data_IF_545959581693
#
_entry.id   IF_545959581693
#
_cell.length_a   1.000
_cell.length_b   1.000
_cell.length_c   1.000
_cell.angle_alpha   90.00
_cell.angle_beta   90.00
_cell.angle_gamma   90.00
#
_symmetry.space_group_name_H-M   'P 1'
#
loop_
_entity.id
_entity.type
_entity.pdbx_description
1 polymer ?
#
# COMPACT_ATOMS: atom_id res chain seq x y z
N UNK A 1 18.27 9.06 6.17
CA UNK A 1 19.41 9.41 5.30
C UNK A 1 18.71 9.61 4.08
N UNK A 2 19.00 10.41 3.10
CA UNK A 2 18.44 11.39 2.00
C UNK A 2 17.49 10.12 1.47
N UNK A 3 16.15 10.80 1.06
CA UNK A 3 15.55 9.99 -0.22
C UNK A 3 14.56 8.76 0.77
N UNK A 4 14.64 9.33 2.02
CA UNK A 4 13.86 8.32 2.90
C UNK A 4 14.64 6.90 2.84
N UNK A 5 16.23 6.71 2.84
CA UNK A 5 16.96 5.94 3.04
C UNK A 5 17.34 5.59 4.17
N UNK A 6 17.24 4.47 4.96
CA UNK A 6 17.75 3.74 5.94
C UNK A 6 18.87 3.27 6.00
N UNK A 7 19.80 3.41 7.18
CA UNK A 7 20.73 2.21 7.13
C UNK A 7 20.77 1.01 7.15
N UNK A 8 19.76 0.37 7.46
CA UNK A 8 19.12 -0.48 7.46
C UNK A 8 18.79 -1.14 5.65
N UNK A 9 18.10 0.30 5.19
CA UNK A 9 17.32 -0.51 3.35
C UNK A 9 18.90 -0.23 3.13
N UNK A 10 19.82 0.61 3.59
CA UNK A 10 21.50 0.74 2.48
C UNK A 10 22.07 -0.75 2.45
N UNK A 11 22.04 -1.52 3.69
CA UNK A 11 22.09 -3.10 3.76
C UNK A 11 21.66 -3.96 3.19
N UNK A 12 20.35 -3.82 3.20
CA UNK A 12 18.81 -4.79 2.58
C UNK A 12 19.25 -4.50 1.00
N UNK A 13 19.54 -3.43 0.63
CA UNK A 13 19.08 -3.10 -1.05
C UNK A 13 20.41 -2.97 -1.80
N UNK A 14 21.40 -2.79 -0.32
CA UNK A 14 23.08 -2.44 -1.34
C UNK A 14 23.97 -3.62 -2.13
N UNK A 15 23.90 -4.63 -1.60
CA UNK A 15 24.01 -5.87 -2.97
C UNK A 15 23.29 -6.03 -4.24
N UNK A 16 21.90 -6.01 -3.43
CA UNK A 16 20.85 -6.86 -4.84
C UNK A 16 20.98 -5.67 -6.14
N UNK A 17 20.76 -3.89 -5.55
CA UNK A 17 21.53 -3.10 -6.10
C UNK A 17 22.21 -2.90 -6.95
N UNK A 18 23.89 -3.52 -6.28
CA UNK A 18 24.68 -3.00 -6.88
C UNK A 18 25.00 -4.12 -7.88
N UNK A 19 24.73 -5.56 -7.77
CA UNK A 19 24.64 -6.61 -8.80
C UNK A 19 23.81 -6.03 -9.92
N UNK A 20 22.88 -5.60 -9.66
CA UNK A 20 21.57 -4.90 -10.46
C UNK A 20 22.10 -4.09 -11.72
N UNK A 21 23.50 -3.06 -11.02
CA UNK A 21 23.34 -1.44 -11.56
C UNK A 21 24.43 -1.86 -12.82
N UNK A 22 24.52 -0.82 -13.90
CA UNK A 22 25.28 -0.46 -14.87
C UNK A 22 26.74 -0.24 -14.11
N UNK A 23 26.79 -0.36 -12.68
CA UNK A 23 28.42 -0.58 -12.47
C UNK A 23 29.09 -1.92 -12.95
N UNK A 24 28.68 -2.08 -13.05
CA UNK A 24 29.69 -3.61 -13.76
C UNK A 24 29.60 -3.58 -15.07
N UNK A 25 31.16 -2.49 -15.56
CA UNK A 25 31.60 -2.39 -16.83
C UNK A 25 32.29 -3.68 -17.33
N UNK A 26 31.98 -4.82 -18.01
CA UNK A 26 32.56 -5.46 -18.89
C UNK A 26 32.68 -4.81 -20.16
N UNK A 27 33.54 -3.86 -20.35
CA UNK A 27 33.74 -3.17 -21.37
C UNK A 27 35.26 -4.04 -22.35
N UNK A 28 34.96 -3.69 -23.63
CA UNK A 28 35.87 -4.61 -24.52
C UNK A 28 36.28 -3.21 -25.44
N UNK A 29 37.72 -2.71 -25.64
CA UNK A 29 37.88 -1.69 -26.49
C UNK A 29 37.65 -0.05 -25.40
N UNK A 30 37.67 0.88 -26.20
CA UNK A 30 37.87 2.30 -25.85
C UNK A 30 36.42 2.88 -26.58
N UNK A 31 35.06 2.50 -26.84
CA UNK A 31 33.67 3.09 -27.73
C UNK A 31 33.44 4.80 -27.21
N UNK A 32 33.60 4.60 -26.05
CA UNK A 32 33.21 6.03 -25.23
C UNK A 32 33.96 7.54 -25.52
N UNK A 33 35.62 6.96 -25.37
CA UNK A 33 36.73 7.73 -26.43
C UNK A 33 36.35 8.02 -27.69
N UNK A 34 36.40 6.91 -28.70
CA UNK A 34 36.24 7.18 -30.01
C UNK A 34 34.63 7.68 -30.61
N UNK A 35 33.92 7.87 -29.41
CA UNK A 35 31.90 8.24 -29.46
C UNK A 35 31.20 7.47 -30.84
N UNK A 36 31.64 6.32 -30.97
CA UNK A 36 31.07 5.03 -31.37
C UNK A 36 29.83 4.62 -30.67
N UNK A 37 28.61 4.96 -30.98
CA UNK A 37 27.73 5.11 -30.16
C UNK A 37 26.59 3.38 -30.68
N UNK A 38 27.26 2.80 -31.91
CA UNK A 38 27.15 1.86 -32.47
C UNK A 38 27.46 0.73 -31.42
N UNK A 39 28.69 0.63 -31.62
CA UNK A 39 29.91 -0.18 -30.27
C UNK A 39 29.05 -0.10 -29.03
N UNK A 40 28.26 0.95 -28.54
CA UNK A 40 28.49 0.89 -27.10
C UNK A 40 26.91 0.27 -26.77
N UNK A 41 26.15 0.73 -27.45
CA UNK A 41 24.75 0.00 -27.81
C UNK A 41 24.53 -1.53 -28.31
N UNK A 42 25.32 -2.04 -28.83
CA UNK A 42 25.68 -3.72 -28.75
C UNK A 42 26.50 -4.25 -27.78
N UNK A 43 27.29 -3.18 -26.71
CA UNK A 43 27.60 -3.94 -25.73
C UNK A 43 26.52 -3.90 -24.35
N UNK A 44 25.29 -3.18 -24.75
CA UNK A 44 24.37 -3.37 -23.42
C UNK A 44 24.00 -3.94 -23.15
N UNK A 45 23.73 -5.39 -24.04
CA UNK A 45 23.03 -6.65 -23.28
C UNK A 45 23.83 -7.60 -22.64
N UNK A 46 25.11 -7.29 -22.41
CA UNK A 46 26.03 -7.09 -20.87
C UNK A 46 26.06 -6.58 -20.05
N UNK A 47 25.48 -5.42 -19.81
CA UNK A 47 26.00 -4.28 -18.67
C UNK A 47 24.43 -4.02 -18.00
N UNK A 48 24.56 -4.15 -16.60
CA UNK A 48 23.46 -4.01 -15.64
C UNK A 48 22.03 -3.08 -16.03
N UNK A 49 21.36 -3.29 -15.09
CA UNK A 49 19.82 -2.46 -15.09
C UNK A 49 20.63 -0.57 -14.78
N UNK A 50 19.72 0.56 -15.43
CA UNK A 50 19.69 2.00 -15.14
C UNK A 50 18.99 1.65 -13.30
N UNK A 51 19.29 2.45 -12.62
CA UNK A 51 18.76 3.10 -11.97
C UNK A 51 17.19 3.10 -11.40
N UNK A 52 16.51 3.68 -12.77
CA UNK A 52 15.23 3.50 -13.16
C UNK A 52 14.04 2.53 -12.89
N UNK A 53 15.44 1.13 -14.31
CA UNK A 53 14.77 -0.45 -14.11
C UNK A 53 14.83 -0.84 -12.70
N UNK A 54 15.55 -0.49 -11.88
CA UNK A 54 16.10 -1.53 -10.89
C UNK A 54 15.30 -0.98 -9.74
N UNK A 55 15.05 0.38 -10.02
CA UNK A 55 14.07 0.87 -8.71
C UNK A 55 12.03 0.22 -9.09
N UNK A 56 11.98 -0.11 -10.50
CA UNK A 56 10.95 -0.25 -11.19
C UNK A 56 10.85 -1.64 -10.39
N UNK A 57 11.79 -2.54 -10.26
CA UNK A 57 12.23 -3.92 -10.03
C UNK A 57 11.94 -4.27 -8.71
N UNK A 58 12.69 -3.06 -7.84
CA UNK A 58 12.74 -3.66 -6.42
C UNK A 58 11.68 -2.40 -5.48
N UNK A 59 10.83 -1.96 -6.35
CA UNK A 59 9.69 -0.89 -5.42
C UNK A 59 9.89 0.07 -4.66
N UNK A 60 11.39 0.59 -5.31
CA UNK A 60 11.93 1.52 -4.54
C UNK A 60 11.91 3.13 -5.53
N UNK A 61 11.99 4.03 -4.57
CA UNK A 61 11.86 5.05 -5.64
C UNK A 61 13.63 5.40 -6.23
N UNK A 62 13.58 5.45 -7.99
CA UNK A 62 14.91 5.78 -8.72
C UNK A 62 16.17 6.54 -8.02
N UNK A 63 15.19 7.78 -6.90
CA UNK A 63 15.94 8.20 -6.31
C UNK A 63 16.73 7.39 -5.12
N UNK A 64 16.09 6.80 -4.25
CA UNK A 64 16.62 5.56 -3.33
C UNK A 64 17.67 4.39 -3.70
N UNK A 65 17.08 3.72 -4.75
CA UNK A 65 18.06 2.71 -5.95
C UNK A 65 19.15 4.09 -5.74
N UNK A 66 19.14 4.51 -6.37
CA UNK A 66 20.69 5.68 -6.76
C UNK A 66 21.41 6.39 -5.45
N UNK A 67 20.72 6.52 -4.35
CA UNK A 67 20.97 6.59 -3.17
C UNK A 67 22.24 5.42 -2.40
N UNK A 68 21.18 4.30 -2.29
CA UNK A 68 21.65 3.15 -2.05
C UNK A 68 22.66 2.69 -2.54
N UNK A 69 22.52 2.42 -4.26
CA UNK A 69 23.65 2.40 -5.09
C UNK A 69 24.65 3.24 -5.00
N UNK A 70 25.11 4.62 -4.82
CA UNK A 70 25.85 4.72 -4.28
C UNK A 70 26.58 4.88 -2.94
N UNK A 71 26.04 4.42 -2.11
CA UNK A 71 26.68 4.13 -0.61
C UNK A 71 27.18 2.90 -0.71
N UNK A 72 26.43 2.23 -2.11
CA UNK A 72 27.00 0.49 -1.86
C UNK A 72 28.38 0.53 -2.59
N UNK A 73 28.53 1.61 -3.69
CA UNK A 73 29.69 2.04 -4.67
C UNK A 73 30.74 2.92 -3.32
N UNK A 74 30.53 3.73 -2.80
CA UNK A 74 31.26 4.16 -1.71
C UNK A 74 31.84 3.28 -0.78
N UNK A 75 31.42 2.61 -0.47
CA UNK A 75 31.78 1.37 0.76
C UNK A 75 32.72 0.48 -0.34
N UNK A 76 32.17 0.28 -1.88
CA UNK A 76 33.45 -0.71 -2.13
C UNK A 76 34.58 -0.41 -3.36
N UNK A 77 34.28 1.29 -3.24
CA UNK A 77 35.43 2.03 -4.11
C UNK A 77 35.78 3.00 -3.12
N UNK A 78 35.80 3.75 -2.49
CA UNK A 78 36.52 4.20 -1.23
C UNK A 78 36.23 6.30 -1.72
N UNK A 79 35.55 6.39 -1.79
CA UNK A 79 35.27 8.41 -2.85
C UNK A 79 34.07 9.04 -1.96
N UNK A 80 35.05 10.06 -1.43
CA UNK A 80 33.85 11.23 -0.78
C UNK A 80 33.29 12.26 -1.23
N UNK A 81 32.59 12.25 -2.41
CA UNK A 81 32.59 13.52 -3.54
C UNK A 81 31.16 13.54 -4.32
N UNK A 82 30.41 12.05 -3.65
CA UNK A 82 29.27 12.37 -4.66
C UNK A 82 28.20 13.49 -4.46
N UNK A 83 28.26 14.09 -3.42
CA UNK A 83 26.53 15.03 -2.84
C UNK A 83 26.84 16.10 -4.33
N UNK A 84 28.02 16.38 -4.64
CA UNK A 84 28.26 17.07 -4.91
C UNK A 84 28.55 17.44 -7.10
N UNK A 85 28.22 16.18 -7.16
CA UNK A 85 28.12 15.61 -8.77
C UNK A 85 26.70 15.35 -8.80
N UNK A 86 25.79 15.25 -8.11
CA UNK A 86 24.36 14.86 -7.99
C UNK A 86 23.78 16.43 -8.36
N UNK A 87 23.91 17.76 -7.52
CA UNK A 87 23.55 18.66 -8.00
C UNK A 87 23.70 19.13 -9.35
N UNK A 88 24.98 18.72 -9.89
CA UNK A 88 25.55 19.41 -10.95
C UNK A 88 25.85 18.64 -12.25
N UNK A 89 24.66 17.81 -11.97
CA UNK A 89 24.20 16.84 -13.70
C UNK A 89 25.17 16.59 -14.68
N UNK A 90 26.41 16.43 -14.48
CA UNK A 90 27.38 17.11 -15.54
C UNK A 90 27.43 18.11 -16.26
N UNK A 91 26.80 19.12 -15.73
CA UNK A 91 26.83 20.51 -16.90
C UNK A 91 25.69 20.21 -17.84
N UNK A 92 24.86 19.77 -18.05
CA UNK A 92 24.01 19.45 -19.14
C UNK A 92 22.62 18.52 -19.03
N UNK A 93 21.94 18.94 -17.57
CA UNK A 93 21.24 18.25 -17.35
C UNK A 93 20.16 19.39 -16.52
N UNK A 94 20.53 20.77 -15.94
CA UNK A 94 19.72 21.62 -15.14
C UNK A 94 19.18 22.14 -16.18
N UNK A 95 17.61 21.88 -16.07
CA UNK A 95 16.62 22.85 -16.62
C UNK A 95 15.98 24.20 -15.59
N UNK A 96 16.70 25.05 -15.50
CA UNK A 96 16.01 25.82 -14.61
C UNK A 96 14.47 26.17 -14.74
N UNK A 97 13.98 25.84 -13.37
CA UNK A 97 12.24 25.75 -13.38
C UNK A 97 11.66 24.52 -13.29
N UNK A 98 12.86 23.46 -13.65
CA UNK A 98 11.83 21.99 -13.14
C UNK A 98 12.92 21.48 -12.00
N UNK A 99 13.70 21.90 -11.14
CA UNK A 99 14.25 21.10 -10.16
C UNK A 99 13.19 21.41 -9.11
N UNK A 100 12.79 20.36 -8.72
CA UNK A 100 11.94 20.11 -7.37
C UNK A 100 12.50 19.27 -6.72
N UNK A 101 12.61 19.54 -4.94
CA UNK A 101 13.45 19.14 -3.92
C UNK A 101 12.91 18.30 -3.36
N UNK A 102 13.23 16.62 -3.80
CA UNK A 102 12.92 15.29 -3.45
C UNK A 102 12.39 15.34 -1.58
N UNK A 103 13.14 16.22 -1.05
CA UNK A 103 12.97 16.22 0.64
C UNK A 103 11.48 16.83 0.90
N UNK A 104 11.28 17.71 -0.07
CA UNK A 104 10.07 18.68 0.26
C UNK A 104 8.72 17.97 0.41
N UNK A 105 8.70 16.41 -0.51
CA UNK A 105 7.51 16.07 -0.12
C UNK A 105 7.42 14.97 1.22
N UNK A 106 8.69 14.94 1.85
CA UNK A 106 8.66 13.62 2.72
C UNK A 106 8.98 14.35 4.20
N UNK A 107 8.70 15.21 4.12
CA UNK A 107 8.35 16.61 5.73
C UNK A 107 7.06 15.87 6.31
N UNK A 108 7.52 14.69 7.05
CA UNK A 108 6.22 14.58 7.85
C UNK A 108 6.02 15.89 9.62
N UNK A 109 5.41 15.42 9.53
CA UNK A 109 4.61 16.28 11.17
C UNK A 109 5.38 15.17 11.89
N UNK A 110 5.74 15.43 13.27
CA UNK A 110 5.85 14.38 14.44
C UNK A 110 5.24 13.62 14.65
N UNK A 111 3.89 13.93 14.83
CA UNK A 111 2.52 13.24 14.93
C UNK A 111 2.24 11.60 14.18
N UNK A 112 2.69 11.89 12.84
CA UNK A 112 2.70 10.57 11.71
C UNK A 112 3.85 9.80 11.86
N UNK A 113 5.06 10.19 12.35
CA UNK A 113 6.59 9.37 12.27
C UNK A 113 5.80 7.71 13.03
N UNK A 114 5.13 7.94 14.45
CA UNK A 114 4.75 6.57 14.81
C UNK A 114 4.19 5.83 13.93
N UNK A 115 3.15 5.88 13.33
CA UNK A 115 2.71 4.96 12.47
C UNK A 115 3.50 4.46 11.21
N UNK A 116 4.48 5.42 10.84
CA UNK A 116 5.39 5.10 9.73
C UNK A 116 6.65 3.83 10.57
N UNK A 117 6.69 4.19 11.53
CA UNK A 117 7.68 3.02 12.23
C UNK A 117 6.93 1.75 12.31
N UNK A 118 5.68 1.90 12.94
CA UNK A 118 4.81 0.36 13.28
C UNK A 118 4.94 -0.22 11.51
N UNK A 119 4.72 0.46 10.53
CA UNK A 119 4.79 -0.22 9.10
C UNK A 119 5.54 -1.02 8.62
N UNK A 120 7.06 -0.92 9.90
CA UNK A 120 8.51 -1.66 9.32
C UNK A 120 8.37 -3.44 9.42
N UNK A 121 8.07 -3.83 8.14
CA UNK A 121 8.96 -5.25 7.91
C UNK A 121 9.87 -5.43 7.90
N UNK A 122 10.27 -7.07 8.01
CA UNK A 122 11.61 -7.23 7.79
C UNK A 122 11.74 -6.81 5.98
N UNK A 123 13.19 -6.62 5.67
CA UNK A 123 13.73 -6.56 4.35
C UNK A 123 13.79 -7.72 3.40
N UNK A 124 14.21 -8.81 4.39
CA UNK A 124 13.87 -10.08 3.47
C UNK A 124 12.58 -10.30 2.96
N UNK A 125 11.52 -10.21 3.61
CA UNK A 125 10.43 -10.19 3.16
C UNK A 125 9.69 -9.13 2.12
N UNK A 126 10.12 -8.16 2.22
CA UNK A 126 9.93 -6.75 1.43
C UNK A 126 10.36 -7.49 -0.31
N UNK A 127 12.00 -7.63 0.01
CA UNK A 127 12.29 -8.02 -1.26
C UNK A 127 12.02 -9.36 -2.19
N UNK A 128 11.79 -10.40 -1.33
CA UNK A 128 11.07 -11.50 -1.69
C UNK A 128 9.80 -11.63 -2.26
N UNK A 129 8.22 -10.58 -1.36
CA UNK A 129 6.85 -9.95 -1.95
C UNK A 129 7.20 -9.24 -3.61
N UNK A 130 8.09 -8.65 -3.13
CA UNK A 130 8.25 -7.61 -4.51
C UNK A 130 9.10 -8.56 -5.54
N UNK A 131 10.06 -9.33 -5.51
CA UNK A 131 10.79 -10.19 -6.74
C UNK A 131 9.72 -11.22 -7.24
N UNK A 132 8.35 -11.71 -6.26
CA UNK A 132 7.45 -12.51 -6.77
C UNK A 132 6.38 -11.86 -7.54
N UNK A 133 6.35 -10.40 -7.66
CA UNK A 133 5.57 -9.56 -8.03
C UNK A 133 3.99 -9.65 -7.49
N UNK A 134 4.41 -9.91 -6.18
CA UNK A 134 3.81 -9.98 -5.40
C UNK A 134 3.14 -8.13 -4.57
N UNK A 135 4.34 -7.44 -4.63
CA UNK A 135 4.18 -6.10 -4.24
C UNK A 135 4.88 -5.06 -5.19
N UNK A 136 4.23 -4.25 -6.13
CA UNK A 136 4.21 -3.70 -6.89
C UNK A 136 4.65 -2.52 -7.53
N UNK A 137 4.09 -1.92 -6.14
CA UNK A 137 4.51 -0.43 -5.40
C UNK A 137 3.13 0.44 -6.18
N UNK A 138 2.02 -0.07 -6.23
CA UNK A 138 0.78 -0.19 -6.61
C UNK A 138 -0.31 0.72 -5.02
N UNK A 139 -1.10 1.50 -5.21
CA UNK A 139 -1.98 2.16 -4.65
C UNK A 139 -3.39 2.41 -4.65
N UNK A 140 -4.27 2.14 -3.86
CA UNK A 140 -5.70 2.45 -4.36
C UNK A 140 -6.14 3.42 -5.19
N UNK A 141 -5.06 4.83 -4.74
CA UNK A 141 -5.61 5.96 -5.55
C UNK A 141 -4.88 5.75 -6.86
N UNK A 142 -3.45 5.42 -7.09
CA UNK A 142 -2.69 5.57 -8.38
C UNK A 142 -3.94 3.83 -8.70
N UNK A 143 -4.55 2.84 -8.72
CA UNK A 143 -4.97 1.73 -9.20
C UNK A 143 -6.78 2.56 -10.05
N UNK A 144 -7.28 3.71 -9.00
CA UNK A 144 -8.18 4.27 -10.09
C UNK A 144 -7.73 5.39 -10.83
N UNK A 145 -6.74 5.99 -10.66
CA UNK A 145 -6.14 6.93 -11.73
C UNK A 145 -6.22 5.99 -13.14
N UNK A 146 -5.48 4.64 -13.02
CA UNK A 146 -5.24 3.70 -13.99
C UNK A 146 -6.58 3.29 -14.54
N UNK A 147 -7.59 3.27 -14.11
CA UNK A 147 -9.00 2.71 -14.29
C UNK A 147 -9.46 3.84 -15.02
N UNK A 148 -9.52 4.73 -14.54
CA UNK A 148 -10.29 6.44 -14.92
C UNK A 148 -9.27 6.03 -16.59
N UNK A 149 -8.29 5.97 -16.73
CA UNK A 149 -7.96 6.21 -18.30
C UNK A 149 -7.74 5.03 -19.02
N UNK A 150 -8.37 3.73 -18.33
CA UNK A 150 -8.40 2.65 -19.15
C UNK A 150 -9.64 2.74 -19.52
N UNK A 151 -10.70 2.48 -18.71
CA UNK A 151 -12.12 2.35 -18.50
C UNK A 151 -12.92 3.56 -18.50
N UNK A 152 -12.81 4.87 -19.08
CA UNK A 152 -13.29 6.03 -18.20
C UNK A 152 -14.84 6.01 -17.96
N UNK A 153 -15.98 5.00 -19.05
CA UNK A 153 -17.33 5.48 -19.10
C UNK A 153 -17.61 3.92 -18.22
N UNK A 154 -16.67 3.13 -18.00
CA UNK A 154 -17.30 2.12 -16.97
C UNK A 154 -17.49 1.96 -15.63
N UNK A 155 -18.54 1.72 -15.32
CA UNK A 155 -19.06 1.69 -14.14
C UNK A 155 -18.27 1.29 -12.76
N UNK A 156 -17.72 2.19 -11.90
CA UNK A 156 -16.95 2.22 -10.56
C UNK A 156 -17.29 1.72 -9.66
N UNK A 157 -18.98 2.78 -9.58
CA UNK A 157 -19.96 2.10 -8.20
C UNK A 157 -21.50 2.29 -8.66
N UNK A 158 -21.92 1.70 -8.20
CA UNK A 158 -23.78 0.87 -8.37
C UNK A 158 -24.02 0.78 -7.44
N UNK A 159 -24.90 2.15 -7.07
CA UNK A 159 -26.11 1.91 -6.21
C UNK A 159 -27.56 2.43 -7.00
N UNK A 160 -28.13 3.60 -5.56
CA UNK A 160 -28.97 4.02 -6.46
C UNK A 160 -28.94 5.31 -7.49
N UNK A 161 -27.76 5.75 -7.60
CA UNK A 161 -27.22 6.41 -8.92
C UNK A 161 -25.99 5.41 -8.91
N UNK A 162 -25.11 5.23 -10.33
CA UNK A 162 -24.17 4.38 -11.00
C UNK A 162 -23.12 5.69 -11.12
N UNK A 163 -21.91 5.64 -10.73
CA UNK A 163 -20.83 6.88 -11.09
C UNK A 163 -19.47 5.89 -12.20
N UNK A 164 -19.24 6.49 -13.14
CA UNK A 164 -18.40 6.04 -13.71
C UNK A 164 -17.04 6.05 -13.38
N UNK A 165 -15.82 5.46 -13.92
CA UNK A 165 -14.43 5.62 -12.93
C UNK A 165 -13.83 6.85 -13.03
N UNK A 166 -13.85 7.94 -14.58
CA UNK A 166 -13.98 8.70 -14.62
C UNK A 166 -14.71 10.09 -13.85
N UNK A 167 -16.15 9.83 -13.16
CA UNK A 167 -16.63 10.61 -12.02
C UNK A 167 -15.86 10.61 -11.18
N UNK A 168 -16.06 9.39 -10.68
CA UNK A 168 -15.37 8.98 -9.17
C UNK A 168 -13.50 9.05 -9.03
N UNK A 169 -13.25 9.51 -9.52
CA UNK A 169 -12.12 9.61 -10.10
C UNK A 169 -11.81 12.13 -10.24
N UNK A 170 -12.49 12.55 -10.52
CA UNK A 170 -12.52 13.74 -10.27
C UNK A 170 -13.07 14.12 -8.79
N UNK A 171 -14.28 13.09 -8.12
CA UNK A 171 -15.02 13.82 -7.23
C UNK A 171 -13.90 12.77 -6.02
N UNK A 172 -13.03 12.25 -6.10
CA UNK A 172 -12.22 11.63 -5.19
C UNK A 172 -10.94 12.88 -5.24
N UNK A 173 -10.75 13.80 -6.54
CA UNK A 173 -9.17 14.50 -6.41
C UNK A 173 -10.08 15.65 -5.65
N UNK A 174 -11.34 16.15 -6.07
CA UNK A 174 -12.12 16.96 -5.50
C UNK A 174 -11.71 16.91 -3.54
N UNK A 175 -12.34 16.18 -3.12
CA UNK A 175 -12.24 15.31 -1.89
C UNK A 175 -11.19 15.49 -1.26
N UNK A 176 -9.46 14.88 -2.12
CA UNK A 176 -8.22 15.33 -1.99
C UNK A 176 -7.96 16.92 -1.43
N UNK A 177 -8.46 17.44 -2.54
CA UNK A 177 -7.99 19.13 -2.21
C UNK A 177 -9.41 19.89 -1.47
N UNK A 178 -9.89 19.60 -1.00
CA UNK A 178 -10.89 19.62 0.86
C UNK A 178 -9.69 19.10 1.67
N UNK A 179 -9.30 17.81 2.08
CA UNK A 179 -8.64 17.38 3.03
C UNK A 179 -7.20 18.51 2.92
N UNK A 180 -6.69 18.55 2.04
CA UNK A 180 -5.63 19.96 1.57
C UNK A 180 -6.07 21.10 2.10
N UNK A 181 -6.87 21.74 1.84
CA UNK A 181 -7.67 23.25 2.21
C UNK A 181 -8.01 22.75 3.75
N UNK A 182 -8.33 22.08 3.92
CA UNK A 182 -8.47 21.58 5.83
C UNK A 182 -7.38 21.58 6.21
N UNK A 183 -5.87 21.62 5.63
CA UNK A 183 -4.78 21.82 6.62
C UNK A 183 -4.11 20.29 6.70
N UNK A 184 -4.84 18.66 6.34
CA UNK A 184 -4.12 18.10 6.71
C UNK A 184 -2.19 17.76 5.91
N UNK A 185 -1.61 17.00 6.79
CA UNK A 185 -0.14 16.94 6.49
C UNK A 185 -0.35 15.53 5.91
N UNK A 186 0.62 15.38 4.99
CA UNK A 186 0.52 13.85 4.63
C UNK A 186 1.24 12.89 5.84
N UNK A 187 0.44 11.75 6.00
CA UNK A 187 0.68 10.57 6.68
C UNK A 187 -0.09 10.99 8.21
N UNK A 188 -0.52 12.37 8.11
CA UNK A 188 -2.05 12.29 9.31
C UNK A 188 -2.96 11.37 8.82
N UNK A 189 -3.60 11.42 10.28
CA UNK A 189 -4.94 10.18 9.96
C UNK A 189 -5.91 10.69 10.10
N UNK A 190 -7.05 10.42 9.19
CA UNK A 190 -8.70 10.53 8.80
C UNK A 190 -9.47 9.61 9.35
N UNK A 191 -9.86 9.95 10.43
CA UNK A 191 -10.92 8.83 10.72
C UNK A 191 -12.38 9.36 9.72
N UNK A 192 -12.87 8.20 9.19
CA UNK A 192 -14.18 8.11 8.51
C UNK A 192 -14.90 7.23 8.87
N UNK A 193 -16.32 7.78 9.52
CA UNK A 193 -17.56 7.64 9.98
C UNK A 193 -18.67 7.71 9.24
N UNK A 194 -19.19 6.59 8.18
CA UNK A 194 -20.12 6.62 7.41
C UNK A 194 -20.75 5.38 7.70
N UNK A 195 -21.89 5.28 7.38
CA UNK A 195 -23.21 4.39 6.74
C UNK A 195 -23.51 4.39 5.26
N UNK A 196 -23.16 5.58 4.71
CA UNK A 196 -23.03 5.22 2.86
C UNK A 196 -21.93 5.02 2.62
N UNK A 197 -22.16 3.52 1.79
CA UNK A 197 -20.66 2.87 1.41
C UNK A 197 -20.13 3.84 -0.10
N UNK A 198 -21.01 5.65 -0.46
CA UNK A 198 -20.10 5.64 -1.62
C UNK A 198 -19.51 6.63 -0.75
N UNK A 199 -19.58 7.34 0.07
CA UNK A 199 -19.15 8.47 0.87
C UNK A 199 -18.29 7.96 1.50
N UNK A 200 -18.08 6.93 2.06
CA UNK A 200 -17.05 6.43 3.20
C UNK A 200 -16.11 5.80 2.18
N UNK A 201 -15.96 5.17 0.83
CA UNK A 201 -15.40 4.30 0.11
C UNK A 201 -14.56 6.09 -0.94
N UNK A 202 -15.32 6.99 -0.75
CA UNK A 202 -14.65 7.91 -1.86
C UNK A 202 -13.81 8.87 -0.54
N UNK A 203 -14.07 8.81 0.80
CA UNK A 203 -13.47 9.59 1.42
C UNK A 203 -12.19 8.51 1.88
N UNK A 204 -12.14 7.44 1.68
CA UNK A 204 -10.84 6.54 1.96
C UNK A 204 -10.02 6.69 0.23
N UNK A 205 -10.48 6.91 -0.31
CA UNK A 205 -9.86 7.14 -1.70
C UNK A 205 -9.20 8.53 -1.82
N UNK A 206 -10.45 9.15 -1.37
CA UNK A 206 -9.35 10.88 -1.17
C UNK A 206 -8.09 10.54 -0.23
N UNK A 207 -8.04 10.20 0.78
CA UNK A 207 -6.69 10.07 1.34
C UNK A 207 -5.86 9.63 0.83
N UNK A 208 -5.72 8.61 0.37
CA UNK A 208 -5.09 7.77 -0.44
C UNK A 208 -4.42 8.16 -1.53
N UNK A 209 -5.24 9.15 -2.36
CA UNK A 209 -5.30 9.75 -3.65
C UNK A 209 -4.36 11.33 -3.10
N UNK A 210 -4.66 12.09 -1.75
CA UNK A 210 -3.80 12.90 -0.95
C UNK A 210 -2.24 12.49 -0.36
N UNK A 211 -2.36 11.09 0.06
CA UNK A 211 -1.56 10.70 1.24
C UNK A 211 -1.71 10.30 2.61
N UNK A 212 -3.03 10.76 2.77
CA UNK A 212 -3.22 10.65 4.29
C UNK A 212 -3.51 9.24 4.68
N UNK A 213 -3.58 8.89 6.42
CA UNK A 213 -3.92 7.54 6.56
C UNK A 213 -5.52 7.15 6.68
N UNK A 214 -6.59 6.82 5.84
CA UNK A 214 -7.64 6.66 6.21
C UNK A 214 -7.80 5.26 7.72
N UNK A 215 -8.66 5.84 8.59
CA UNK A 215 -9.80 5.06 9.40
C UNK A 215 -10.69 4.79 9.58
N UNK A 216 -11.36 3.65 8.43
CA UNK A 216 -12.48 3.94 8.89
C UNK A 216 -13.09 2.94 9.90
N UNK A 217 -14.07 3.35 10.62
CA UNK A 217 -14.96 2.93 11.52
C UNK A 217 -16.14 3.21 11.26
N UNK A 218 -16.58 1.78 11.82
CA UNK A 218 -18.11 1.66 12.22
C UNK A 218 -19.09 2.54 12.89
N UNK A 219 -19.88 2.90 11.88
CA UNK A 219 -21.23 4.05 12.77
C UNK A 219 -21.48 3.21 13.64
N UNK A 220 -21.26 1.77 14.56
CA UNK A 220 -22.31 1.38 15.29
C UNK A 220 -21.41 1.66 16.46
N UNK A 221 -20.05 2.34 16.85
CA UNK A 221 -18.97 2.34 17.19
C UNK A 221 -20.25 3.35 18.39
N UNK A 222 -19.99 3.03 19.53
CA UNK A 222 -20.29 4.29 20.55
C UNK A 222 -19.56 5.59 20.36
N UNK A 223 -20.11 7.00 21.45
CA UNK A 223 -18.98 8.01 21.26
C UNK A 223 -17.41 7.74 21.88
N UNK A 224 -17.24 7.11 22.91
CA UNK A 224 -16.42 6.55 23.94
C UNK A 224 -15.77 5.28 23.05
N UNK A 225 -15.94 4.51 22.54
CA UNK A 225 -15.39 3.88 21.57
C UNK A 225 -14.49 4.73 20.13
N UNK A 226 -15.25 5.23 19.43
CA UNK A 226 -15.10 6.08 18.53
C UNK A 226 -13.74 6.94 18.92
N UNK A 227 -13.91 7.82 20.21
CA UNK A 227 -13.46 8.87 21.02
C UNK A 227 -12.05 8.18 21.04
N UNK A 228 -11.90 6.89 21.70
CA UNK A 228 -10.53 5.84 22.09
C UNK A 228 -9.79 5.70 20.87
N UNK A 229 -10.14 5.25 19.46
CA UNK A 229 -9.70 4.67 18.06
C UNK A 229 -9.04 6.15 17.95
N UNK A 230 -10.10 7.29 17.43
CA UNK A 230 -9.58 8.35 16.63
C UNK A 230 -8.24 8.80 17.80
N UNK A 231 -8.22 8.62 19.14
CA UNK A 231 -7.21 9.67 19.98
C UNK A 231 -5.92 8.29 19.92
N UNK A 232 -5.92 6.77 20.05
CA UNK A 232 -4.82 6.04 20.18
C UNK A 232 -4.23 6.33 18.75
N UNK A 233 -4.91 6.78 17.50
CA UNK A 233 -4.56 6.49 16.02
C UNK A 233 -3.96 8.20 16.00
N UNK A 234 -4.29 9.16 16.66
CA UNK A 234 -3.93 10.57 17.12
C UNK A 234 -4.98 11.65 15.52
N UNK A 235 -6.08 10.68 15.29
CA UNK A 235 -6.61 11.64 13.87
C UNK A 235 -5.99 12.81 14.20
N UNK A 236 -5.84 13.42 13.17
CA UNK A 236 -6.24 14.82 12.89
C UNK A 236 -7.49 15.75 12.74
N UNK A 237 -8.42 14.76 11.99
CA UNK A 237 -9.76 15.29 12.09
C UNK A 237 -10.94 14.02 11.61
N UNK A 238 -12.67 14.03 11.70
CA UNK A 238 -13.04 12.80 11.38
C UNK A 238 -13.72 13.28 10.45
N UNK A 239 -14.47 12.83 9.27
CA UNK A 239 -15.41 12.59 8.22
C UNK A 239 -16.75 11.94 8.22
N UNK A 240 -17.41 12.29 8.74
CA UNK A 240 -18.70 12.15 8.62
C UNK A 240 -19.46 12.42 7.13
N UNK A 241 -20.85 11.89 7.12
CA UNK A 241 -21.56 11.66 5.61
C UNK A 241 -21.79 13.12 5.64
N UNK A 242 -22.16 14.06 6.38
CA UNK A 242 -22.47 15.86 5.95
C UNK A 242 -20.79 16.24 5.60
N UNK A 243 -19.72 16.12 5.98
CA UNK A 243 -18.69 16.80 5.82
C UNK A 243 -18.60 16.93 4.43
N UNK A 244 -18.87 18.17 4.11
CA UNK A 244 -18.20 18.89 2.58
C UNK A 244 -16.89 18.50 2.27
N UNK A 245 -16.81 17.15 1.37
CA UNK A 245 -16.08 16.99 0.55
C UNK A 245 -15.74 17.76 -1.24
N UNK A 246 -16.80 18.13 -1.31
CA UNK A 246 -17.32 18.49 -2.67
C UNK A 246 -16.78 20.03 -3.21
N UNK A 247 -16.38 21.07 -2.33
CA UNK A 247 -15.90 22.87 -2.11
C UNK A 247 -14.79 22.51 -2.12
N UNK A 248 -13.55 21.37 -2.37
CA UNK A 248 -12.34 21.34 -2.59
C UNK A 248 -11.62 22.05 -4.28
N UNK A 249 -10.92 22.63 -4.38
CA UNK A 249 -10.36 22.47 -5.27
C UNK A 249 -9.30 21.30 -6.02
N UNK A 250 -9.55 20.96 -7.24
CA UNK A 250 -8.63 19.94 -7.31
C UNK A 250 -7.85 19.72 -6.83
N UNK A 251 -7.13 18.64 -6.48
CA UNK A 251 -6.05 18.17 -5.63
C UNK A 251 -5.54 17.01 -7.51
N UNK A 252 -4.00 17.96 -7.52
CA UNK A 252 -3.31 16.77 -8.95
C UNK A 252 -3.87 15.32 -8.74
N UNK A 253 -3.58 14.66 -9.76
CA UNK A 253 -3.25 13.18 -9.68
C UNK A 253 -1.73 13.00 -8.96
N UNK A 254 -1.34 12.86 -7.83
CA UNK A 254 -0.55 12.36 -7.12
C UNK A 254 0.21 11.22 -7.97
N UNK A 255 1.54 10.57 -7.74
CA UNK A 255 1.92 9.34 -7.89
C UNK A 255 2.32 9.03 -6.70
N UNK A 256 1.37 9.29 -5.45
CA UNK A 256 1.97 8.40 -4.24
C UNK A 256 3.00 7.28 -4.65
N UNK A 257 3.88 7.30 -4.78
CA UNK A 257 4.75 5.53 -4.82
C UNK A 257 4.32 5.23 -3.39
N UNK A 258 3.53 3.93 -3.49
CA UNK A 258 3.46 3.23 -1.76
C UNK A 258 4.79 2.58 -1.75
N UNK A 259 5.92 3.80 -0.38
CA UNK A 259 6.76 3.10 0.22
C UNK A 259 6.36 1.79 0.84
N UNK A 260 7.17 1.08 0.82
CA UNK A 260 7.17 -0.60 1.62
C UNK A 260 6.58 -0.04 3.46
N UNK A 261 7.16 1.19 3.83
CA UNK A 261 6.70 1.73 4.84
C UNK A 261 5.96 2.70 4.79
N UNK A 262 4.94 3.10 4.33
CA UNK A 262 3.88 4.47 3.96
C UNK A 262 2.48 3.26 4.27
N UNK A 263 1.88 3.89 5.96
CA UNK A 263 1.11 3.09 6.09
C UNK A 263 -0.13 4.29 5.38
N UNK A 264 -0.98 2.94 4.50
CA UNK A 264 -2.30 3.61 4.03
C UNK A 264 -3.77 2.20 4.47
N UNK A 265 -4.19 2.65 5.70
CA UNK A 265 -5.51 2.15 6.16
C UNK A 265 -4.95 1.71 7.38
N UNK A 266 -5.30 2.20 8.62
CA UNK A 266 -5.51 1.58 9.56
C UNK A 266 -7.13 1.27 10.04
N UNK A 267 -6.84 -0.19 10.19
CA UNK A 267 -8.54 -1.18 10.51
C UNK A 267 -8.10 -1.67 12.02
N UNK A 268 -9.27 -1.04 12.69
CA UNK A 268 -10.24 -1.66 13.98
C UNK A 268 -10.27 -2.95 14.44
N UNK A 269 -9.54 -3.57 15.25
CA UNK A 269 -10.01 -4.95 15.69
C UNK A 269 -9.77 -4.69 17.33
N UNK A 270 -11.20 -5.60 18.02
CA UNK A 270 -11.68 -5.14 19.04
C UNK A 270 -11.14 -3.55 19.60
N UNK A 271 -10.34 -3.50 20.71
CA UNK A 271 -9.40 -2.47 21.03
C UNK A 271 -7.86 -2.43 20.73
N UNK A 272 -7.92 -2.94 19.57
CA UNK A 272 -6.45 -2.62 18.52
C UNK A 272 -6.98 -1.43 17.66
N UNK A 273 -5.37 -1.15 16.82
CA UNK A 273 -5.61 -0.41 15.63
C UNK A 273 -4.37 -1.30 15.01
N UNK A 274 -5.02 -2.23 13.43
CA UNK A 274 -3.83 -2.84 12.59
C UNK A 274 -3.68 -1.84 11.32
N UNK A 275 -2.30 -1.22 11.67
CA UNK A 275 -1.95 -0.33 10.30
C UNK A 275 -1.55 -1.77 9.03
N UNK A 276 -2.40 -1.62 7.53
CA UNK A 276 -1.93 -1.68 6.54
C UNK A 276 -1.48 -0.88 5.51
N UNK A 277 -0.29 -1.31 5.06
CA UNK A 277 0.02 -0.54 3.27
C UNK A 277 -0.87 -0.86 2.16
N UNK A 278 -1.18 -0.06 1.47
CA UNK A 278 -2.01 -0.09 0.08
C UNK A 278 -0.87 -1.44 -0.48
N UNK A 279 0.33 -1.98 -0.48
CA UNK A 279 0.52 -3.46 -1.02
C UNK A 279 -0.23 -4.86 -0.53
N UNK A 280 -0.20 -4.28 0.98
CA UNK A 280 -0.90 -5.75 1.81
C UNK A 280 -2.43 -5.84 1.73
N UNK A 281 -3.07 -4.59 0.90
CA UNK A 281 -4.59 -4.43 0.71
C UNK A 281 -4.77 -5.45 -0.22
N UNK A 282 -3.79 -4.77 -1.26
CA UNK A 282 -3.53 -5.66 -2.86
C UNK A 282 -3.61 -6.57 -2.90
N UNK A 283 -2.21 -7.18 -2.14
CA UNK A 283 -2.07 -8.44 -2.39
C UNK A 283 -3.26 -9.56 -2.14
N UNK A 284 -3.87 -9.11 -0.74
CA UNK A 284 -4.91 -9.53 -0.34
C UNK A 284 -6.38 -9.81 -0.67
N UNK A 285 -6.54 -8.62 -2.04
CA UNK A 285 -7.43 -8.65 -2.96
C UNK A 285 -7.14 -9.34 -4.30
N UNK A 286 -5.86 -9.62 -4.81
CA UNK A 286 -5.63 -10.37 -5.63
C UNK A 286 -5.92 -11.44 -5.91
N UNK A 287 -5.67 -12.21 -4.63
CA UNK A 287 -6.52 -13.81 -4.20
C UNK A 287 -8.18 -13.51 -4.74
N UNK A 288 -9.00 -12.60 -4.44
CA UNK A 288 -10.61 -12.89 -4.46
C UNK A 288 -10.74 -12.33 -5.62
N UNK A 289 -10.11 -10.88 -6.38
CA UNK A 289 -10.29 -11.02 -7.82
C UNK A 289 -9.87 -12.28 -8.77
N UNK A 290 -9.11 -13.11 -8.90
CA UNK A 290 -8.53 -14.08 -9.15
C UNK A 290 -10.10 -14.97 -9.80
N UNK A 291 -11.36 -14.64 -8.70
CA UNK A 291 -12.83 -15.49 -8.93
C UNK A 291 -13.05 -14.66 -10.11
N UNK A 292 -12.65 -14.11 -11.06
CA UNK A 292 -13.33 -12.84 -11.71
C UNK A 292 -14.48 -12.54 -11.86
N UNK A 293 -15.08 -11.46 -10.17
CA UNK A 293 -15.92 -11.15 -10.20
C UNK A 293 -16.39 -10.17 -11.25
N UNK A 294 -18.04 -10.18 -11.35
CA UNK A 294 -18.75 -9.01 -11.92
C UNK A 294 -19.31 -7.91 -11.26
N UNK A 295 -18.98 -7.87 -10.15
CA UNK A 295 -19.13 -7.16 -8.97
C UNK A 295 -19.25 -7.20 -7.53
N UNK A 296 -18.62 -6.02 -6.79
CA UNK A 296 -18.67 -6.56 -5.57
C UNK A 296 -19.42 -6.02 -4.88
N UNK A 297 -19.84 -6.54 -3.37
CA UNK A 297 -20.62 -5.54 -2.81
C UNK A 297 -20.20 -4.77 -1.99
N UNK A 298 -20.68 -3.55 -1.25
CA UNK A 298 -20.49 -2.81 -0.13
C UNK A 298 -20.42 -3.28 1.30
N UNK A 299 -20.19 -4.41 1.56
CA UNK A 299 -20.11 -4.72 3.36
C UNK A 299 -20.76 -3.08 4.03
N UNK A 300 -20.69 -3.21 5.21
CA UNK A 300 -21.19 -2.72 5.91
C UNK A 300 -19.82 -3.02 7.37
N UNK A 301 -19.33 -3.63 7.39
CA UNK A 301 -17.65 -4.25 7.80
C UNK A 301 -16.63 -2.72 7.85
N UNK A 302 -16.32 -2.39 8.46
CA UNK A 302 -14.80 -1.27 7.60
C UNK A 302 -13.83 -1.74 6.69
N UNK A 303 -13.18 -2.74 7.42
CA UNK A 303 -12.15 -3.88 7.04
C UNK A 303 -12.70 -4.29 5.80
N UNK A 304 -14.08 -5.24 5.66
CA UNK A 304 -14.73 -5.66 4.86
C UNK A 304 -14.87 -4.99 3.37
N UNK A 305 -15.29 -3.79 4.08
CA UNK A 305 -15.57 -2.54 2.83
C UNK A 305 -14.32 -2.02 2.20
N UNK A 306 -13.58 -1.85 2.66
CA UNK A 306 -11.88 -1.75 2.54
C UNK A 306 -11.40 -2.57 1.42
N UNK A 307 -11.61 -4.19 1.65
CA UNK A 307 -11.41 -5.30 1.06
C UNK A 307 -11.95 -4.95 -0.42
N UNK A 308 -13.26 -4.78 -0.03
CA UNK A 308 -14.01 -5.27 -1.32
C UNK A 308 -14.19 -4.11 -2.53
N UNK A 309 -13.82 -2.93 -2.14
CA UNK A 309 -13.13 -1.71 -2.63
C UNK A 309 -11.91 -2.58 -3.29
N UNK A 310 -11.10 -2.65 -2.37
CA UNK A 310 -9.57 -3.05 -3.25
C UNK A 310 -9.59 -4.05 -4.72
N UNK A 311 -10.55 -4.94 -3.94
CA UNK A 311 -11.01 -6.27 -4.73
C UNK A 311 -11.79 -6.04 -6.06
N UNK A 312 -12.94 -5.05 -6.14
CA UNK A 312 -13.42 -4.42 -7.64
C UNK A 312 -12.76 -3.86 -7.95
N UNK A 313 -11.34 -2.43 -7.53
CA UNK A 313 -10.56 -2.01 -8.65
C UNK A 313 -9.71 -3.20 -8.81
N UNK A 314 -9.40 -4.05 -8.32
CA UNK A 314 -8.21 -4.95 -9.33
C UNK A 314 -9.15 -5.75 -10.01
N UNK A 315 -10.04 -6.18 -10.11
CA UNK A 315 -10.38 -6.83 -10.81
C UNK A 315 -11.26 -5.96 -12.02
N UNK A 316 -11.19 -4.58 -12.03
CA UNK A 316 -11.79 -3.45 -12.71
C UNK A 316 -13.41 -3.39 -12.83
N UNK A 317 -14.42 -4.04 -12.14
CA UNK A 317 -15.81 -3.54 -12.14
C UNK A 317 -16.48 -3.26 -10.87
N UNK A 318 -17.54 -3.02 -10.55
CA UNK A 318 -18.27 -1.86 -9.90
C UNK A 318 -18.20 -2.47 -8.34
N UNK A 319 -18.14 -1.57 -7.48
CA UNK A 319 -18.92 -1.50 -6.14
C UNK A 319 -20.17 -1.78 -6.18
N UNK A 320 -20.49 -2.14 -5.05
CA UNK A 320 -22.12 -2.23 -5.12
C UNK A 320 -23.35 -2.93 -6.20
N UNK A 321 -22.40 -4.42 -6.45
CA UNK A 321 -22.93 -5.41 -7.35
C UNK A 321 -23.45 -6.52 -6.29
N UNK A 322 -23.94 -7.51 -6.58
CA UNK A 322 -24.40 -8.63 -5.65
C UNK A 322 -23.71 -10.18 -6.15
N UNK A 323 -22.70 -10.22 -7.25
CA UNK A 323 -21.81 -11.19 -7.55
C UNK A 323 -21.31 -11.65 -6.77
N UNK A 324 -19.93 -10.85 -5.93
CA UNK A 324 -19.17 -11.33 -4.75
C UNK A 324 -19.15 -10.13 -4.03
N UNK A 325 -20.44 -10.72 -2.40
CA UNK A 325 -20.58 -10.46 -1.57
C UNK A 325 -19.38 -11.25 -0.48
N UNK A 326 -19.06 -9.98 0.43
CA UNK A 326 -18.35 -10.47 1.70
C UNK A 326 -18.78 -10.45 2.70
N UNK A 327 -19.26 -11.50 3.49
CA UNK A 327 -19.89 -11.86 4.87
C UNK A 327 -18.47 -11.35 6.05
N UNK A 328 -18.75 -11.60 7.35
CA UNK A 328 -17.68 -12.09 8.06
C UNK A 328 -17.19 -13.55 8.08
N UNK A 329 -18.13 -14.20 8.15
CA UNK A 329 -17.55 -15.94 8.13
C UNK A 329 -17.71 -16.45 6.68
N UNK A 330 -18.34 -15.44 5.27
CA UNK A 330 -18.75 -16.18 4.25
C UNK A 330 -18.55 -15.25 3.20
N UNK A 331 -18.13 -15.88 2.20
CA UNK A 331 -17.89 -15.66 0.75
C UNK A 331 -18.73 -16.12 0.05
N UNK A 332 -20.03 -15.12 -0.42
CA UNK A 332 -21.02 -15.31 -2.16
C UNK A 332 -19.96 -15.31 -3.14
N UNK A 333 -20.31 -16.38 -4.14
CA UNK A 333 -20.19 -15.70 -5.49
C UNK A 333 -20.96 -16.43 -5.90
N UNK A 334 -21.64 -15.66 -6.85
CA UNK A 334 -22.97 -16.09 -7.26
C UNK A 334 -24.31 -16.79 -6.62
N UNK A 335 -24.23 -16.48 -5.50
CA UNK A 335 -25.23 -16.78 -4.61
C UNK A 335 -24.41 -18.46 -3.81
N UNK A 336 -23.39 -18.88 -4.42
CA UNK A 336 -22.98 -19.53 -3.87
C UNK A 336 -21.90 -19.35 -2.53
N UNK A 337 -22.51 -19.85 -0.91
CA UNK A 337 -21.94 -19.96 -0.12
C UNK A 337 -20.54 -20.63 -0.14
N UNK A 338 -19.07 -19.82 0.29
CA UNK A 338 -18.06 -20.64 -0.06
C UNK A 338 -17.31 -20.23 1.91
N UNK A 339 -16.94 -21.20 2.67
CA UNK A 339 -16.04 -20.58 3.69
C UNK A 339 -15.27 -19.87 3.59
N UNK A 340 -15.26 -18.47 4.15
CA UNK A 340 -14.10 -17.53 4.13
C UNK A 340 -13.90 -16.86 5.86
N UNK A 341 -12.42 -16.69 5.64
CA UNK A 341 -12.09 -16.18 7.07
C UNK A 341 -11.43 -14.45 6.48
N UNK A 342 -11.99 -13.44 6.81
CA UNK A 342 -11.13 -12.20 6.91
C UNK A 342 -11.33 -11.42 8.26
N UNK A 343 -9.96 -11.36 8.59
CA UNK A 343 -9.96 -10.51 9.85
C UNK A 343 -9.14 -8.78 9.44
N UNK A 344 -9.29 -8.04 10.48
CA UNK A 344 -8.56 -6.85 10.19
C UNK A 344 -7.02 -7.11 9.91
N UNK A 345 -6.63 -8.34 10.60
CA UNK A 345 -5.22 -8.35 10.73
C UNK A 345 -4.45 -9.18 9.60
N UNK A 346 -5.43 -10.01 8.46
CA UNK A 346 -5.24 -10.35 7.27
C UNK A 346 -6.58 -10.61 7.23
N UNK A 347 -7.36 -9.55 5.60
CA UNK A 347 -8.15 -9.26 5.37
C UNK A 347 -8.75 -10.42 4.19
N UNK A 348 -7.62 -11.21 3.62
CA UNK A 348 -7.82 -12.42 3.11
C UNK A 348 -7.40 -13.80 3.84
N UNK A 349 -7.95 -14.76 4.05
CA UNK A 349 -6.89 -15.70 4.95
C UNK A 349 -7.21 -16.92 4.55
N UNK A 350 -8.53 -16.99 3.56
CA UNK A 350 -8.83 -18.58 3.09
C UNK A 350 -10.04 -18.62 2.69
N UNK A 351 -10.56 -19.18 1.01
CA UNK A 351 -11.88 -19.88 0.95
C UNK A 351 -11.53 -21.38 1.07
N UNK A 352 -12.63 -22.02 0.75
CA UNK A 352 -12.90 -23.17 1.59
C UNK A 352 -12.74 -24.37 2.25
N UNK A 353 -13.01 -25.77 2.10
CA UNK A 353 -12.96 -26.85 2.95
C UNK A 353 -12.17 -27.89 2.52
N UNK A 354 -10.33 -27.95 2.75
CA UNK A 354 -9.81 -27.21 4.17
C UNK A 354 -9.18 -26.02 3.83
N UNK A 355 -9.11 -24.64 4.56
CA UNK A 355 -8.74 -23.20 3.80
C UNK A 355 -7.49 -23.47 3.33
N UNK A 356 -7.28 -22.41 2.22
CA UNK A 356 -6.44 -22.25 1.48
C UNK A 356 -5.17 -20.80 1.31
N UNK A 357 -4.36 -21.03 2.00
CA UNK A 357 -3.72 -19.42 1.70
C UNK A 357 -3.90 -18.69 0.63
N UNK A 358 -4.21 -17.36 0.84
CA UNK A 358 -3.87 -16.45 -0.37
C UNK A 358 -3.06 -16.58 -1.39
N UNK A 359 -2.36 -16.01 -2.26
CA UNK A 359 -1.64 -15.91 -3.29
C UNK A 359 -0.30 -15.18 -2.70
N UNK A 360 0.68 -16.21 -3.15
CA UNK A 360 1.88 -15.87 -2.29
C UNK A 360 1.92 -15.83 -0.57
N UNK A 361 0.88 -16.19 0.01
CA UNK A 361 0.79 -17.34 1.39
C UNK A 361 1.24 -18.19 1.88
N UNK A 362 1.49 -18.33 2.70
CA UNK A 362 1.29 -19.79 3.68
C UNK A 362 0.44 -20.08 4.86
N UNK A 363 -0.47 -21.04 4.75
CA UNK A 363 -1.21 -21.49 5.80
C UNK A 363 -0.60 -22.57 6.50
N UNK A 364 -0.52 -22.71 8.06
CA UNK A 364 -0.46 -23.93 8.26
C UNK A 364 -1.73 -23.64 9.57
N UNK A 365 -2.44 -25.27 9.83
CA UNK A 365 -3.99 -25.23 10.85
C UNK A 365 -3.58 -26.36 11.70
N UNK A 366 -3.52 -26.31 13.15
CA UNK A 366 -4.03 -27.42 13.52
C UNK A 366 -6.09 -28.40 13.08
N UNK A 367 -6.35 -27.78 12.10
CA UNK A 367 -7.81 -28.42 11.90
C UNK A 367 -8.24 -28.11 13.01
N UNK A 368 -8.23 -27.40 14.06
CA UNK A 368 -9.53 -27.32 15.08
C UNK A 368 -9.96 -26.57 15.64
N UNK A 369 -8.68 -25.10 16.04
CA UNK A 369 -8.55 -24.37 16.72
C UNK A 369 -7.90 -23.14 16.29
N UNK A 370 -6.72 -23.30 15.13
CA UNK A 370 -6.29 -21.95 14.89
C UNK A 370 -5.78 -22.22 13.95
N UNK A 371 -5.62 -20.37 13.29
CA UNK A 371 -5.04 -21.07 11.87
C UNK A 371 -4.04 -19.96 12.17
N UNK A 372 -2.83 -20.12 11.56
CA UNK A 372 -1.69 -19.59 11.17
C UNK A 372 -1.24 -18.85 9.83
N UNK A 373 -1.13 -17.94 9.47
CA UNK A 373 -0.72 -17.45 8.36
C UNK A 373 0.59 -16.35 8.36
N UNK A 374 1.25 -16.60 6.98
CA UNK A 374 1.80 -15.41 6.53
C UNK A 374 2.61 -15.09 5.29
N UNK A 375 2.25 -14.09 5.19
CA UNK A 375 2.07 -13.81 3.55
C UNK A 375 1.76 -11.95 3.53
N UNK A 376 1.99 -12.11 1.41
CA UNK A 376 2.21 -10.01 1.38
C UNK A 376 1.29 -9.65 2.01
N UNK A 377 -0.35 -10.54 2.62
CA UNK A 377 -1.19 -9.82 2.75
C UNK A 377 -1.57 -9.77 4.44
N UNK A 378 -0.42 -9.93 5.06
CA UNK A 378 -0.73 -10.15 6.48
C UNK A 378 -0.34 -8.82 7.16
N UNK A 379 -0.93 -8.49 8.11
CA UNK A 379 -0.71 -6.87 8.69
C UNK A 379 1.16 -7.03 9.45
N UNK A 380 1.71 -6.27 9.49
CA UNK A 380 2.96 -6.11 10.68
C UNK A 380 3.06 -6.52 11.94
N UNK A 381 1.42 -6.42 12.27
CA UNK A 381 1.25 -6.10 13.74
C UNK A 381 0.22 -5.10 14.39
N UNK A 382 0.12 -4.93 15.66
CA UNK A 382 -0.78 -3.73 16.37
C UNK A 382 -0.37 -2.81 16.55
N UNK A 383 -0.92 -1.62 15.94
CA UNK A 383 -0.13 0.04 16.56
C UNK A 383 -0.01 0.33 17.93
N UNK A 384 1.11 0.62 18.06
CA UNK A 384 1.65 1.26 19.44
C UNK A 384 1.38 0.34 20.23
N UNK A 385 1.71 -1.19 20.04
CA UNK A 385 0.82 -2.12 20.77
C UNK A 385 1.71 -3.14 20.57
N UNK A 386 3.32 -4.13 21.25
CA UNK A 386 4.11 -4.89 20.66
C UNK A 386 3.92 -5.86 21.70
N UNK A 387 3.28 -5.70 23.06
CA UNK A 387 2.70 -6.75 23.50
C UNK A 387 1.62 -8.14 22.90
N UNK A 388 0.48 -6.91 22.49
CA UNK A 388 -0.10 -8.00 21.40
C UNK A 388 0.20 -8.44 20.10
N UNK A 389 0.77 -7.22 19.58
CA UNK A 389 1.54 -8.18 18.70
C UNK A 389 2.78 -9.01 18.75
N UNK A 390 3.30 -9.48 19.62
CA UNK A 390 4.06 -10.50 20.21
C UNK A 390 3.25 -11.83 20.68
N UNK A 391 2.22 -11.33 21.26
CA UNK A 391 0.96 -12.52 21.33
C UNK A 391 0.43 -13.47 19.49
N UNK A 392 0.20 -12.25 18.86
CA UNK A 392 -0.55 -12.97 17.59
C UNK A 392 0.34 -13.07 16.62
N UNK A 393 1.40 -12.63 16.62
CA UNK A 393 2.43 -12.82 15.77
C UNK A 393 3.90 -13.42 16.66
N UNK A 394 4.44 -15.07 15.74
CA UNK A 394 5.67 -15.56 16.11
C UNK A 394 6.65 -14.93 15.78
N UNK A 395 8.46 -15.26 16.17
CA UNK A 395 9.19 -15.01 15.42
C UNK A 395 9.47 -14.95 14.01
N UNK A 396 8.94 -15.89 13.35
CA UNK A 396 8.93 -16.31 12.00
C UNK A 396 8.16 -15.57 11.12
N UNK A 397 7.16 -14.33 11.93
CA UNK A 397 6.18 -13.54 11.35
C UNK A 397 4.95 -14.27 11.11
N UNK A 398 4.50 -15.23 11.69
CA UNK A 398 3.33 -16.50 11.87
C UNK A 398 2.23 -15.75 12.43
N UNK A 399 1.17 -15.35 12.01
CA UNK A 399 -0.04 -14.44 12.42
C UNK A 399 -1.11 -15.67 13.38
N UNK A 400 -1.30 -15.86 14.03
CA UNK A 400 -1.99 -16.69 14.56
C UNK A 400 -3.57 -15.93 14.71
N UNK A 401 -4.62 -16.86 14.45
CA UNK A 401 -6.05 -16.61 14.56
C UNK A 401 -6.93 -17.90 14.86
N UNK A 402 -7.44 -17.44 15.70
CA UNK A 402 -8.98 -18.40 15.88
C UNK A 402 -9.68 -18.76 14.59
N UNK A 403 -10.18 -19.87 14.72
CA UNK A 403 -10.87 -20.62 13.52
C UNK A 403 -11.67 -21.47 13.66
N UNK A 404 -13.03 -21.77 13.41
CA UNK A 404 -14.04 -22.41 14.42
C UNK A 404 -14.74 -22.23 15.65
N UNK A 405 -14.93 -20.86 16.18
CA UNK A 405 -15.82 -20.31 16.99
C UNK A 405 -15.07 -20.90 18.34
N UNK A 406 -13.95 -21.41 18.60
CA UNK A 406 -13.74 -21.38 20.26
C UNK A 406 -13.96 -20.11 21.22
N UNK A 407 -15.02 -20.08 21.84
CA UNK A 407 -15.21 -18.86 22.55
C UNK A 407 -14.35 -18.80 23.56
N UNK A 408 -13.54 -19.45 23.99
CA UNK A 408 -11.95 -19.07 25.48
C UNK A 408 -10.88 -18.61 24.72
N UNK A 409 -10.63 -19.12 22.85
CA UNK A 409 -9.83 -18.20 22.39
C UNK A 409 -9.43 -17.11 22.52
N UNK A 410 -8.44 -16.74 24.21
CA UNK A 410 -8.11 -15.38 23.81
C UNK A 410 -7.90 -14.40 22.56
N UNK A 411 -8.53 -13.73 22.44
CA UNK A 411 -8.65 -12.38 21.73
C UNK A 411 -10.41 -12.53 20.38
N UNK A 412 -11.51 -13.20 20.63
CA UNK A 412 -12.59 -12.77 20.45
C UNK A 412 -12.88 -12.11 20.56
N UNK A 413 -12.27 -10.62 19.89
CA UNK A 413 -13.36 -9.31 20.01
C UNK A 413 -12.08 -8.47 19.49
#
# INVERSE_FOLDING_TARGET
MPYGVSERMVESYGEVIWDLSLNIQRRRGDAVRKLDFAAIEAQREGTGLSDAEIAGRLGLAPEQVTFIRVISERRRFRRDQYRKLYALGGGKRYREGEWFDPDRDLTLRPEAVPLRDAMTLAPERIAAYTAAGLWDGETLGSLLQRRAAEASDSPAFVGDKSLSYDALAERVAQAAGALAAAGLGRGEVVGIVSDDPLFGNLALLACAWYGAVALPLSPALDGRQRAAFLSLARARLALEDYSDLAGGGPCPPQVPRAHAADPVVLLASGEYLVPHSHQTLLAAARGLAALEPNGVAAPALPHLATLALAVALQAGVPLGGDNLVLEEDNLLLDGQRMPFLSCPEAPALAWGDPPLAPPGGELRSDGERYIETRGPGVAPGYYDNPVASARAFDAEGWFKTPFNGDPDGHDAA
#
